data_IF_503805032188
#
_entry.id   IF_503805032188
#
_cell.length_a   1.000
_cell.length_b   1.000
_cell.length_c   1.000
_cell.angle_alpha   90.00
_cell.angle_beta   90.00
_cell.angle_gamma   90.00
#
_symmetry.space_group_name_H-M   'P 1'
#
loop_
_entity.id
_entity.type
_entity.pdbx_description
1 polymer ?
#
# COMPACT_ATOMS: atom_id res chain seq x y z
N UNK A 1 -25.41 5.73 1.07
CA UNK A 1 -24.96 5.07 2.56
C UNK A 1 -23.94 3.82 1.99
N UNK A 2 -24.90 2.87 1.02
CA UNK A 2 -23.48 1.95 0.36
C UNK A 2 -22.15 2.29 0.12
N UNK A 3 -22.08 2.98 -0.83
CA UNK A 3 -21.01 3.36 -0.71
C UNK A 3 -19.60 4.14 0.11
N UNK A 4 -19.94 4.25 1.29
CA UNK A 4 -20.09 4.55 2.83
C UNK A 4 -19.29 4.01 2.96
N UNK A 5 -20.11 2.82 3.51
CA UNK A 5 -20.13 1.43 3.99
C UNK A 5 -19.15 0.62 3.99
N UNK A 6 -19.24 0.58 2.00
CA UNK A 6 -18.04 0.20 1.31
C UNK A 6 -16.82 0.39 2.26
N UNK A 7 -16.73 1.51 1.64
CA UNK A 7 -15.11 2.28 2.03
C UNK A 7 -14.76 1.99 3.18
N UNK A 8 -16.02 2.62 4.40
CA UNK A 8 -15.94 2.44 6.26
C UNK A 8 -15.30 0.67 5.91
N UNK A 9 -15.97 -0.41 5.90
CA UNK A 9 -15.46 -1.85 5.54
C UNK A 9 -14.27 -1.76 4.98
N UNK A 10 -13.73 -1.11 4.41
CA UNK A 10 -12.50 -1.19 3.43
C UNK A 10 -11.52 -0.63 4.44
N UNK A 11 -11.42 0.20 5.20
CA UNK A 11 -10.76 0.75 6.41
C UNK A 11 -10.38 0.43 7.49
N UNK A 12 -11.79 -0.57 7.69
CA UNK A 12 -12.27 -1.29 8.99
C UNK A 12 -11.03 -2.69 9.12
N UNK A 13 -10.08 -2.34 8.73
CA UNK A 13 -8.48 -3.18 8.86
C UNK A 13 -7.13 -2.89 9.24
N UNK A 14 -6.97 -3.09 10.23
CA UNK A 14 -5.25 -2.37 10.65
C UNK A 14 -4.75 -2.49 9.20
N UNK A 15 -4.10 -3.71 8.47
CA UNK A 15 -3.11 -3.84 7.83
C UNK A 15 -3.85 -2.48 6.59
N UNK A 16 -5.06 -2.99 6.45
CA UNK A 16 -5.52 -2.22 5.07
C UNK A 16 -5.11 -0.67 5.39
N UNK A 17 -5.41 -0.17 6.56
CA UNK A 17 -4.63 1.24 6.92
C UNK A 17 -3.47 1.58 7.06
N UNK A 18 -2.94 0.35 7.55
CA UNK A 18 -1.53 0.76 7.00
C UNK A 18 -0.77 0.61 6.14
N UNK A 19 -1.73 0.09 4.57
CA UNK A 19 -1.20 0.22 3.73
C UNK A 19 -1.24 1.50 2.80
N UNK A 20 -2.64 2.49 3.01
CA UNK A 20 -2.42 3.63 3.00
C UNK A 20 -1.82 4.41 3.66
N UNK A 21 -1.20 4.31 4.72
CA UNK A 21 -0.31 5.17 5.27
C UNK A 21 0.63 5.34 4.61
N UNK A 22 1.02 3.98 3.91
CA UNK A 22 2.32 3.75 3.38
C UNK A 22 2.46 3.97 2.19
N UNK A 23 1.42 4.55 1.47
CA UNK A 23 1.04 4.78 0.32
C UNK A 23 0.89 6.37 0.04
N UNK A 24 0.69 6.99 1.26
CA UNK A 24 0.92 8.74 1.03
C UNK A 24 2.38 8.79 0.89
N UNK A 25 3.68 7.97 1.40
CA UNK A 25 4.90 8.22 1.22
C UNK A 25 5.12 8.05 -0.51
N UNK A 26 4.37 8.11 -0.87
CA UNK A 26 4.56 7.40 -2.67
C UNK A 26 3.92 5.81 -3.44
N UNK A 27 3.81 5.66 -4.41
CA UNK A 27 3.87 4.55 -4.73
C UNK A 27 4.53 3.45 -4.53
N UNK A 28 3.52 2.18 -4.37
CA UNK A 28 4.98 0.58 -3.84
C UNK A 28 4.22 -0.50 -4.75
N UNK A 29 5.47 -1.39 -4.98
CA UNK A 29 4.82 -2.52 -4.99
C UNK A 29 4.21 -3.50 -3.97
N UNK A 30 3.93 -4.67 -4.05
CA UNK A 30 3.25 -5.40 -3.18
C UNK A 30 4.80 -6.48 -2.60
N UNK A 31 5.74 -6.52 -3.06
CA UNK A 31 7.15 -6.83 -2.43
C UNK A 31 7.08 -5.77 -1.55
N UNK A 32 7.26 -4.47 -1.90
CA UNK A 32 8.11 -3.86 -1.11
C UNK A 32 7.03 -3.19 0.40
N UNK A 33 5.51 -3.31 0.29
CA UNK A 33 5.05 -3.71 1.37
C UNK A 33 4.66 -4.61 2.14
N UNK A 34 4.71 -5.96 1.72
CA UNK A 34 5.07 -7.52 2.16
C UNK A 34 6.67 -7.06 2.48
N UNK A 35 7.57 -6.60 2.54
CA UNK A 35 8.63 -6.58 3.23
C UNK A 35 8.67 -5.71 4.79
N UNK A 36 7.46 -4.50 4.60
CA UNK A 36 7.23 -3.83 5.76
C UNK A 36 6.52 -4.16 6.69
N UNK A 37 5.27 -4.78 5.62
CA UNK A 37 4.32 -5.39 6.97
C UNK A 37 4.52 -6.73 7.81
N UNK A 38 5.73 -7.72 7.08
CA UNK A 38 5.82 -8.76 6.94
C UNK A 38 4.72 -9.64 7.45
N UNK A 39 3.42 -9.38 6.40
CA UNK A 39 2.21 -10.44 5.94
C UNK A 39 2.77 -11.68 4.58
N UNK A 40 2.12 -12.78 4.94
CA UNK A 40 2.13 -12.76 3.40
C UNK A 40 1.87 -12.32 2.06
N UNK A 41 2.27 -12.13 0.91
CA UNK A 41 1.96 -12.09 -0.28
C UNK A 41 1.10 -12.18 -0.56
N UNK A 42 -0.26 -13.04 -0.60
CA UNK A 42 -1.97 -13.53 -1.09
C UNK A 42 -2.29 -12.61 -0.11
N UNK A 43 -2.10 -12.16 1.07
CA UNK A 43 -2.53 -11.14 1.87
C UNK A 43 -2.90 -10.05 1.70
N UNK A 44 -1.43 -9.18 1.25
CA UNK A 44 -1.04 -7.92 0.63
C UNK A 44 -2.07 -7.68 -0.80
N UNK A 45 -1.81 -8.83 -1.43
CA UNK A 45 -2.53 -8.82 -2.91
C UNK A 45 -4.37 -8.53 -2.87
N UNK A 46 -4.93 -9.49 -1.72
CA UNK A 46 -5.86 -9.53 -1.63
C UNK A 46 -6.32 -8.08 -0.75
N UNK A 47 -5.90 -7.61 0.01
CA UNK A 47 -5.96 -6.10 0.94
C UNK A 47 -5.85 -4.97 0.22
N UNK A 48 -5.00 -5.22 -0.74
CA UNK A 48 -5.13 -3.86 -1.98
C UNK A 48 -6.19 -4.42 -3.06
N UNK A 49 -6.51 -5.11 -3.61
CA UNK A 49 -7.64 -5.39 -4.10
C UNK A 49 -9.21 -4.68 -3.60
N UNK A 50 -9.17 -5.47 -2.04
CA UNK A 50 -10.28 -4.58 -1.50
C UNK A 50 -9.86 -3.28 -1.67
N UNK A 51 -8.83 -2.80 -1.41
CA UNK A 51 -8.56 -1.30 -1.18
C UNK A 51 -9.20 -0.56 -2.85
N UNK A 52 -8.48 -1.03 -3.74
CA UNK A 52 -8.75 -0.80 -5.18
C UNK A 52 -10.16 -0.79 -5.31
N UNK A 53 -11.19 -2.09 -5.22
CA UNK A 53 -12.69 -2.13 -5.13
C UNK A 53 -13.15 -0.81 -4.66
N UNK A 54 -12.95 -0.56 -3.44
CA UNK A 54 -13.58 0.76 -2.86
C UNK A 54 -13.04 2.10 -3.07
N UNK A 55 -12.22 2.34 -4.21
CA UNK A 55 -11.22 3.36 -4.61
C UNK A 55 -10.62 4.39 -4.02
N UNK A 56 -9.91 3.31 -2.75
CA UNK A 56 -8.85 4.36 -2.00
C UNK A 56 -7.37 4.34 -3.20
N UNK A 57 -7.15 3.08 -3.38
CA UNK A 57 -6.12 2.56 -4.03
C UNK A 57 -6.17 2.87 -5.90
N UNK A 58 -5.54 3.17 -6.61
CA UNK A 58 -5.13 2.81 -7.85
C UNK A 58 -3.68 1.90 -8.15
N UNK A 59 -3.50 1.39 -8.79
CA UNK A 59 -2.10 0.84 -9.76
C UNK A 59 -1.62 1.09 -11.17
N UNK A 60 -0.74 0.99 -11.33
CA UNK A 60 -0.12 1.45 -12.97
C UNK A 60 0.94 -0.21 -13.13
N UNK A 61 1.44 -0.58 -14.32
CA UNK A 61 2.44 -1.46 -14.60
C UNK A 61 3.76 -0.45 -14.72
N UNK A 62 4.71 -0.44 -14.05
CA UNK A 62 5.64 -0.38 -14.75
C UNK A 62 7.04 -0.97 -15.32
N UNK A 63 7.03 -1.59 -16.33
CA UNK A 63 7.43 -2.47 -16.51
C UNK A 63 7.82 -4.26 -15.85
N UNK A 64 8.84 -4.61 -15.11
CA UNK A 64 7.64 -5.47 -14.08
C UNK A 64 7.32 -5.40 -12.91
N UNK A 65 7.37 -4.28 -12.48
CA UNK A 65 6.26 -3.72 -11.18
C UNK A 65 4.55 -3.61 -11.39
N UNK A 66 4.28 -4.03 -10.58
CA UNK A 66 2.68 -3.47 -10.26
C UNK A 66 3.19 -2.81 -8.80
N UNK A 67 2.68 -1.24 -9.44
CA UNK A 67 3.09 0.16 -8.65
C UNK A 67 1.53 0.34 -8.11
N UNK A 68 1.47 0.27 -6.67
CA UNK A 68 0.23 1.06 -6.10
C UNK A 68 0.46 2.31 -5.34
N UNK A 69 -0.24 3.32 -5.43
CA UNK A 69 -0.65 4.31 -5.25
C UNK A 69 -2.05 4.65 -4.84
N UNK A 70 -2.17 5.76 -3.84
CA UNK A 70 -3.73 6.42 -3.26
C UNK A 70 -4.28 7.22 -4.25
N UNK A 71 -5.35 6.95 -4.52
CA UNK A 71 -6.17 7.80 -5.43
C UNK A 71 -6.15 9.30 -5.33
N UNK A 72 -6.63 10.38 -5.67
CA UNK A 72 -7.38 11.27 -4.97
C UNK A 72 -8.41 11.57 -4.51
N UNK A 73 -9.06 10.42 -4.51
CA UNK A 73 -10.51 10.23 -4.15
C UNK A 73 -11.44 10.69 -5.28
N UNK A 74 -11.40 10.54 -6.28
CA UNK A 74 -12.05 10.91 -7.41
C UNK A 74 -13.47 10.33 -7.72
N UNK A 75 -13.01 9.18 -7.18
CA UNK A 75 -14.43 8.68 -7.54
C UNK A 75 -15.44 8.42 -6.36
N UNK A 76 -14.56 9.09 -5.46
CA UNK A 76 -16.31 9.38 -4.03
C UNK A 76 -15.38 10.54 -3.39
N UNK A 77 -16.59 11.06 -2.56
CA UNK A 77 -16.00 12.73 -2.16
C UNK A 77 -15.63 11.74 -0.43
N UNK A 78 -16.07 10.76 -0.05
CA UNK A 78 -15.80 9.88 1.42
C UNK A 78 -14.36 9.31 1.36
N UNK A 79 -13.87 8.79 0.00
CA UNK A 79 -12.93 8.31 0.01
C UNK A 79 -11.99 9.61 -0.09
N UNK A 80 -12.04 10.80 -0.78
CA UNK A 80 -11.48 11.93 -0.63
C UNK A 80 -11.07 12.23 0.62
N UNK A 81 -12.59 12.66 1.61
CA UNK A 81 -12.41 13.03 2.77
C UNK A 81 -11.45 11.95 4.22
N UNK A 82 -11.94 10.34 3.67
CA UNK A 82 -10.57 9.63 4.50
C UNK A 82 -9.20 9.59 4.38
N UNK A 83 -9.20 9.83 2.53
CA UNK A 83 -7.28 10.13 2.57
C UNK A 83 -7.06 11.66 3.19
N UNK A 84 -7.71 11.97 2.78
CA UNK A 84 -7.58 13.75 3.63
C UNK A 84 -6.58 13.46 4.78
N UNK A 85 -7.81 13.18 5.63
CA UNK A 85 -7.91 13.10 6.98
C UNK A 85 -6.89 12.07 7.83
N UNK A 86 -6.31 11.08 6.77
CA UNK A 86 -5.56 9.68 7.11
C UNK A 86 -4.07 10.13 6.92
N UNK A 87 -4.14 11.51 6.68
CA UNK A 87 -2.41 12.30 6.52
C UNK A 87 -2.05 12.80 7.72
N UNK A 88 -2.90 12.87 8.76
CA UNK A 88 -2.90 13.20 10.07
C UNK A 88 -3.34 12.12 11.39
N UNK A 89 -3.36 11.12 10.88
CA UNK A 89 -3.80 10.10 11.91
C UNK A 89 -2.39 9.11 11.99
N UNK A 90 -2.24 8.39 13.23
CA UNK A 90 -1.41 7.78 13.94
C UNK A 90 -0.01 8.80 14.04
N UNK A 91 0.03 9.67 13.89
CA UNK A 91 1.73 10.45 13.76
C UNK A 91 2.31 10.49 15.45
N UNK A 92 1.30 10.28 16.31
CA UNK A 92 2.14 9.99 18.03
C UNK A 92 2.21 8.47 18.04
N UNK A 93 1.22 7.78 17.05
CA UNK A 93 1.68 5.86 17.42
C UNK A 93 2.91 5.10 17.51
N UNK A 94 3.54 4.73 18.15
CA UNK A 94 4.85 4.12 18.52
C UNK A 94 5.49 3.16 17.35
N UNK A 95 3.87 2.61 17.28
CA UNK A 95 4.30 1.32 15.69
C UNK A 95 4.63 2.27 14.29
N UNK A 96 3.67 3.14 14.18
CA UNK A 96 3.97 4.40 12.92
C UNK A 96 5.24 4.57 12.64
N UNK A 97 5.83 4.98 13.58
CA UNK A 97 7.04 5.44 13.80
C UNK A 97 8.44 4.46 13.32
N UNK A 98 8.21 3.45 13.86
CA UNK A 98 9.20 2.27 13.23
C UNK A 98 8.48 1.35 11.86
N UNK A 99 7.56 1.74 11.01
CA UNK A 99 6.83 1.46 9.75
C UNK A 99 7.58 2.63 8.94
N UNK A 100 7.91 3.93 9.63
CA UNK A 100 8.16 5.38 8.79
C UNK A 100 9.39 4.86 8.50
N UNK A 101 10.39 4.74 9.65
CA UNK A 101 11.90 4.00 9.78
C UNK A 101 12.42 3.12 8.76
N UNK A 102 11.79 2.39 8.75
CA UNK A 102 11.78 1.09 7.75
C UNK A 102 11.46 1.52 6.17
N UNK A 103 10.11 2.67 5.75
CA UNK A 103 10.49 3.32 4.39
C UNK A 103 11.43 4.06 4.15
N UNK A 104 12.45 4.62 5.19
CA UNK A 104 13.24 5.62 4.63
C UNK A 104 13.97 4.87 4.31
N UNK A 105 14.52 3.38 4.81
CA UNK A 105 15.19 2.22 4.25
C UNK A 105 15.01 1.36 3.06
N UNK A 106 14.15 1.75 2.82
CA UNK A 106 13.44 0.44 1.59
C UNK A 106 13.93 0.38 0.35
N UNK A 107 14.60 -1.03 -0.10
CA UNK A 107 14.76 -0.58 -1.54
C UNK A 107 14.38 -1.41 -2.19
N UNK A 108 13.42 -0.90 -3.20
CA UNK A 108 12.43 -2.00 -4.47
C UNK A 108 13.27 -3.14 -4.69
N UNK A 109 14.56 -3.25 -5.39
CA UNK A 109 15.06 -4.57 -5.74
C UNK A 109 15.31 -5.52 -4.87
N UNK A 110 15.81 -4.85 -3.53
CA UNK A 110 16.30 -6.17 -2.34
C UNK A 110 14.77 -6.51 -1.74
N UNK A 111 13.77 -5.57 -1.77
CA UNK A 111 11.95 -6.48 -1.21
C UNK A 111 12.05 -7.50 -2.07
N UNK A 112 12.00 -7.37 -3.67
CA UNK A 112 11.73 -8.17 -4.42
C UNK A 112 12.42 -9.48 -4.84
N UNK A 113 13.62 -9.51 -4.08
CA UNK A 113 14.98 -10.25 -4.26
C UNK A 113 14.13 -11.03 -3.01
N UNK A 114 14.27 -10.45 -1.54
CA UNK A 114 13.51 -11.47 -0.74
C UNK A 114 12.32 -11.96 -0.92
N UNK A 115 11.18 -11.35 -1.12
CA UNK A 115 9.75 -11.69 -1.35
C UNK A 115 9.85 -12.55 -2.76
N UNK A 116 10.98 -12.97 -3.34
CA UNK A 116 10.80 -13.45 -4.89
C UNK A 116 10.01 -13.24 -5.84
N UNK A 117 9.32 -11.96 -5.95
CA UNK A 117 8.44 -11.27 -6.50
C UNK A 117 9.13 -10.29 -7.67
N UNK A 118 8.52 -10.12 -8.56
CA UNK A 118 8.35 -9.21 -9.42
C UNK A 118 9.71 -9.08 -10.42
N UNK A 119 10.22 -10.19 -10.28
CA UNK A 119 11.23 -10.66 -10.99
C UNK A 119 11.52 -10.88 -12.82
N UNK A 120 11.98 -10.13 -13.46
CA UNK A 120 12.13 -10.37 -15.21
C UNK A 120 13.26 -11.28 -15.24
N UNK A 121 13.26 -11.69 -16.70
CA UNK A 121 15.03 -12.66 -16.90
C UNK A 121 16.23 -12.19 -16.42
N UNK A 122 16.48 -11.16 -16.64
CA UNK A 122 18.00 -10.45 -16.28
C UNK A 122 17.99 -9.98 -15.15
N UNK A 123 18.43 -11.06 -14.06
CA UNK A 123 19.23 -10.83 -13.13
C UNK A 123 19.91 -11.84 -12.94
N UNK A 124 21.05 -12.19 -14.11
CA UNK A 124 21.99 -12.95 -14.43
C UNK A 124 23.21 -12.00 -14.42
N UNK A 125 24.01 -12.08 -12.80
CA UNK A 125 25.25 -11.40 -12.63
C UNK A 125 25.77 -10.30 -13.88
N UNK A 126 25.56 -9.12 -12.17
CA UNK A 126 27.17 -8.44 -12.33
C UNK A 126 27.65 -8.45 -11.25
#
# INVERSE_FOLDING_TARGET
>A
MDEFLKIAKACADKNRLLMLKILQDGGRCVCEIQSVLKIAQPTVSKHLKILEEAGLVAHKKEGLWVVYELTKGEKSPYAALILGNLRHWFEADPWWGKIREKLLTLDRYKAAEEAKLCRGKRWKKV
#
